data_IF_350431744109
#
_entry.id   IF_350431744109
#
_cell.length_a   1.000
_cell.length_b   1.000
_cell.length_c   1.000
_cell.angle_alpha   90.00
_cell.angle_beta   90.00
_cell.angle_gamma   90.00
#
_symmetry.space_group_name_H-M   'P 1'
#
loop_
_entity.id
_entity.type
_entity.pdbx_description
1 polymer ?
#
# COMPACT_ATOMS: atom_id res chain seq x y z
N UNK A 1 15.55 53.03 -27.38
CA UNK A 1 14.04 52.25 -27.15
C UNK A 1 14.22 51.36 -28.34
N UNK A 2 14.91 50.25 -28.69
CA UNK A 2 14.56 49.48 -30.01
C UNK A 2 15.72 48.81 -29.81
N UNK A 3 15.82 47.92 -29.16
CA UNK A 3 17.10 46.78 -29.40
C UNK A 3 17.01 45.50 -28.61
N UNK A 4 16.07 45.75 -27.74
CA UNK A 4 16.36 44.32 -26.78
C UNK A 4 15.18 42.95 -27.28
N UNK A 5 14.66 42.85 -27.99
CA UNK A 5 14.17 41.84 -28.99
C UNK A 5 14.77 40.29 -29.63
N UNK A 6 15.90 40.20 -30.09
CA UNK A 6 16.84 39.57 -30.34
C UNK A 6 17.59 37.94 -29.74
N UNK A 7 17.86 37.88 -28.89
CA UNK A 7 17.97 36.41 -28.15
C UNK A 7 17.79 35.16 -28.40
N UNK A 8 17.16 35.05 -29.66
CA UNK A 8 16.81 33.12 -30.17
C UNK A 8 17.91 32.68 -29.75
N UNK A 9 18.46 32.23 -28.54
CA UNK A 9 19.29 30.74 -28.54
C UNK A 9 18.65 29.69 -28.97
N UNK A 10 19.19 29.32 -29.83
CA UNK A 10 18.81 28.04 -30.68
C UNK A 10 19.13 26.73 -29.92
N UNK A 11 17.92 26.10 -29.12
CA UNK A 11 18.18 24.43 -28.31
C UNK A 11 18.54 23.73 -29.68
N UNK A 12 19.91 23.47 -29.40
CA UNK A 12 20.44 22.48 -30.46
C UNK A 12 19.94 21.30 -29.54
N UNK A 13 18.64 20.33 -30.06
CA UNK A 13 18.36 19.34 -29.92
C UNK A 13 19.19 18.29 -29.52
N UNK A 14 20.21 17.74 -28.76
CA UNK A 14 21.36 16.55 -28.64
C UNK A 14 20.40 15.53 -29.35
N UNK A 15 21.21 14.82 -30.39
CA UNK A 15 20.27 13.79 -30.55
C UNK A 15 21.04 12.50 -30.38
N UNK A 16 21.48 13.14 -29.02
CA UNK A 16 22.45 11.33 -28.54
C UNK A 16 21.16 10.46 -27.73
N UNK A 17 20.07 11.43 -27.39
CA UNK A 17 18.68 10.56 -26.86
C UNK A 17 17.75 8.80 -27.08
N UNK A 18 18.53 8.91 -28.34
CA UNK A 18 18.03 7.72 -28.74
C UNK A 18 19.40 6.33 -28.88
N UNK A 19 19.91 6.43 -27.81
CA UNK A 19 20.59 5.18 -27.39
C UNK A 19 20.70 4.66 -26.10
N UNK A 20 19.78 3.88 -25.71
CA UNK A 20 19.88 2.80 -24.67
C UNK A 20 20.97 2.89 -23.27
N UNK A 21 21.86 3.91 -23.52
CA UNK A 21 23.01 4.15 -22.15
C UNK A 21 22.45 5.13 -21.02
N UNK A 22 21.74 4.78 -20.58
CA UNK A 22 21.41 5.83 -19.14
C UNK A 22 22.19 5.13 -18.44
N UNK A 23 23.64 6.35 -18.75
CA UNK A 23 24.52 6.42 -17.57
C UNK A 23 24.00 7.27 -16.07
N UNK A 24 24.54 5.90 -15.01
CA UNK A 24 24.20 6.66 -13.72
C UNK A 24 24.82 7.27 -13.52
N UNK A 25 23.77 8.96 -12.53
CA UNK A 25 24.88 10.42 -13.04
C UNK A 25 24.29 10.08 -10.83
N UNK A 26 25.16 10.78 -10.37
CA UNK A 26 24.52 11.39 -9.41
C UNK A 26 23.45 12.14 -9.19
N UNK A 27 22.38 12.31 -8.32
CA UNK A 27 21.23 13.04 -8.33
C UNK A 27 21.59 14.55 -8.23
N UNK A 28 22.73 14.67 -7.78
CA UNK A 28 23.55 16.11 -7.27
C UNK A 28 24.15 16.67 -9.01
N UNK A 29 23.86 16.05 -9.52
CA UNK A 29 25.29 16.40 -10.96
C UNK A 29 24.41 17.51 -12.19
N UNK A 30 23.56 17.76 -11.53
CA UNK A 30 22.57 18.91 -12.21
C UNK A 30 22.40 20.18 -11.69
N UNK A 31 22.60 21.76 -12.56
CA UNK A 31 21.63 22.64 -12.14
C UNK A 31 20.53 22.88 -11.58
N UNK A 32 20.92 22.93 -10.10
CA UNK A 32 19.53 22.85 -9.04
C UNK A 32 18.60 23.90 -9.46
N UNK A 33 18.04 24.44 -10.62
CA UNK A 33 17.02 25.30 -10.82
C UNK A 33 16.18 25.38 -9.41
N UNK A 34 16.25 26.37 -8.68
CA UNK A 34 15.26 26.60 -7.21
C UNK A 34 14.33 26.84 -7.96
N UNK A 35 13.51 25.74 -8.23
CA UNK A 35 11.79 25.27 -8.39
C UNK A 35 11.28 26.35 -7.30
N UNK A 36 10.71 27.52 -7.04
CA UNK A 36 10.02 28.26 -5.96
C UNK A 36 9.10 27.43 -5.54
N UNK A 37 9.26 27.16 -4.34
CA UNK A 37 8.42 26.16 -3.62
C UNK A 37 7.19 26.52 -3.63
N UNK A 38 6.42 26.42 -4.68
CA UNK A 38 4.39 26.58 -4.95
C UNK A 38 4.28 25.97 -4.14
N UNK A 39 3.64 26.60 -2.93
CA UNK A 39 2.92 25.75 -1.45
C UNK A 39 1.47 25.48 -2.19
N UNK A 40 1.71 24.13 -3.15
CA UNK A 40 0.56 23.61 -2.98
C UNK A 40 -0.01 22.92 -2.79
N UNK A 41 -1.54 23.27 -2.41
CA UNK A 41 -2.25 23.34 -1.35
C UNK A 41 -2.30 21.65 -0.88
N UNK A 42 -1.83 21.67 0.20
CA UNK A 42 -2.19 19.96 0.52
C UNK A 42 -3.73 19.46 0.21
N UNK A 43 -3.11 18.21 -0.17
CA UNK A 43 -4.15 16.66 -0.78
C UNK A 43 -4.22 16.18 0.71
N UNK A 44 -5.19 16.96 1.90
CA UNK A 44 -5.26 16.54 3.02
C UNK A 44 -6.01 14.69 3.18
N UNK A 45 -5.26 14.09 2.72
CA UNK A 45 -5.57 12.63 2.74
C UNK A 45 -5.25 11.70 3.97
N UNK A 46 -3.55 12.33 4.47
CA UNK A 46 -3.40 11.76 5.35
C UNK A 46 -2.62 12.88 6.79
N UNK A 47 -3.81 12.93 7.44
CA UNK A 47 -3.25 13.92 8.67
C UNK A 47 -2.22 12.88 9.65
N UNK A 48 -1.10 14.27 9.38
CA UNK A 48 0.28 13.08 10.28
C UNK A 48 0.14 13.94 11.97
N UNK A 49 0.12 13.19 13.02
CA UNK A 49 0.15 13.37 14.39
C UNK A 49 1.34 14.14 14.58
N UNK A 50 1.92 13.49 13.97
CA UNK A 50 3.93 13.75 14.20
C UNK A 50 4.62 13.38 12.99
N UNK A 51 5.87 14.25 12.13
CA UNK A 51 6.81 14.19 11.14
C UNK A 51 6.57 15.11 10.48
N UNK A 52 6.75 15.08 9.71
CA UNK A 52 7.32 16.07 8.12
C UNK A 52 5.75 16.24 7.49
N UNK A 53 5.27 17.39 7.21
CA UNK A 53 4.30 17.97 6.60
C UNK A 53 4.62 18.19 4.91
N UNK A 54 5.97 18.39 4.83
CA UNK A 54 6.26 17.98 3.45
C UNK A 54 5.51 16.66 2.41
N UNK A 55 5.13 17.26 1.18
CA UNK A 55 4.49 16.63 0.27
C UNK A 55 5.09 16.25 -0.76
N UNK A 56 5.03 15.47 -1.83
CA UNK A 56 5.56 15.24 -2.68
C UNK A 56 4.70 16.36 -3.91
N UNK A 57 4.76 16.81 -4.90
CA UNK A 57 3.53 17.58 -6.12
C UNK A 57 3.97 16.58 -7.39
N UNK A 58 3.00 17.41 -8.15
CA UNK A 58 2.71 16.57 -9.68
C UNK A 58 4.27 17.13 -10.61
N UNK A 59 5.31 18.04 -9.46
CA UNK A 59 6.29 18.38 -10.58
C UNK A 59 7.53 17.75 -10.08
N UNK A 60 8.26 16.69 -11.40
CA UNK A 60 9.16 15.36 -10.79
C UNK A 60 10.35 16.71 -10.33
N UNK A 61 11.05 17.60 -10.84
CA UNK A 61 12.44 18.00 -10.22
C UNK A 61 12.01 18.80 -9.50
N UNK A 62 11.06 19.41 -8.21
CA UNK A 62 10.53 19.63 -7.15
C UNK A 62 10.95 18.38 -6.25
N UNK A 63 10.28 17.42 -6.47
CA UNK A 63 10.33 15.85 -5.72
C UNK A 63 11.85 15.17 -5.74
N UNK A 64 12.56 15.58 -6.64
CA UNK A 64 14.11 15.15 -6.63
C UNK A 64 14.78 16.21 -5.70
N UNK A 65 14.19 17.47 -5.69
CA UNK A 65 14.81 18.50 -4.85
C UNK A 65 14.60 18.42 -3.23
N UNK A 66 13.12 17.49 -2.99
CA UNK A 66 12.95 17.73 -1.73
C UNK A 66 14.06 16.53 -0.97
N UNK A 67 13.68 15.03 -2.70
CA UNK A 67 14.76 14.16 -1.74
C UNK A 67 15.56 14.29 -1.75
N UNK A 68 16.47 15.01 -2.37
CA UNK A 68 18.39 15.30 -2.57
C UNK A 68 18.50 16.30 -1.46
N UNK A 69 17.70 17.35 -0.93
CA UNK A 69 17.73 18.16 0.15
C UNK A 69 17.88 17.48 1.58
N UNK A 70 17.03 16.61 1.58
CA UNK A 70 16.84 14.97 2.78
C UNK A 70 17.78 14.06 2.74
N UNK A 71 18.07 13.69 1.83
CA UNK A 71 19.49 12.51 1.53
C UNK A 71 20.42 13.25 0.96
N UNK A 72 21.47 14.05 1.30
CA UNK A 72 22.46 14.62 0.58
C UNK A 72 23.59 13.28 0.82
N UNK A 73 23.24 12.53 -0.02
CA UNK A 73 24.41 11.86 -0.12
C UNK A 73 24.94 11.58 -1.61
N UNK A 74 25.80 11.70 -2.30
CA UNK A 74 26.47 11.43 -3.49
C UNK A 74 26.71 9.82 -4.40
N UNK A 75 25.58 9.00 -3.37
CA UNK A 75 25.15 7.50 -3.76
C UNK A 75 23.99 7.61 -4.16
N UNK A 76 23.45 8.53 -3.84
CA UNK A 76 22.21 8.57 -4.47
C UNK A 76 22.30 8.51 -6.15
N UNK A 77 21.40 7.76 -7.05
CA UNK A 77 21.88 7.61 -8.10
C UNK A 77 20.79 7.58 -8.84
N UNK A 78 20.39 8.59 -10.03
CA UNK A 78 18.95 8.51 -10.89
C UNK A 78 19.19 8.83 -12.23
N UNK A 79 18.48 7.29 -12.47
CA UNK A 79 18.26 7.57 -13.77
C UNK A 79 16.82 7.58 -14.24
N UNK A 80 16.95 8.74 -15.27
CA UNK A 80 16.07 9.21 -16.79
C UNK A 80 15.66 8.00 -17.83
N UNK A 81 14.64 8.29 -17.76
CA UNK A 81 13.70 7.58 -19.09
C UNK A 81 12.77 8.85 -19.37
N UNK A 82 11.98 8.04 -20.35
CA UNK A 82 11.09 8.81 -21.35
C UNK A 82 10.36 7.90 -22.12
N UNK A 83 9.00 8.02 -21.43
CA UNK A 83 8.15 6.49 -22.01
C UNK A 83 7.10 7.38 -22.73
N UNK A 84 6.42 6.42 -23.26
CA UNK A 84 5.08 6.88 -24.19
C UNK A 84 5.38 7.50 -25.58
N UNK A 85 4.83 6.97 -26.88
CA UNK A 85 5.10 7.49 -28.46
C UNK A 85 4.70 9.17 -28.23
N UNK A 86 3.99 8.96 -27.93
CA UNK A 86 3.28 10.70 -27.61
C UNK A 86 3.49 11.84 -26.58
N UNK A 87 3.42 11.35 -25.61
CA UNK A 87 3.63 12.04 -24.28
C UNK A 87 4.71 12.42 -24.18
N UNK A 88 5.89 11.00 -24.62
CA UNK A 88 7.11 11.43 -24.23
C UNK A 88 7.50 11.95 -22.30
N UNK A 89 6.35 11.22 -21.29
CA UNK A 89 6.74 11.37 -20.39
C UNK A 89 8.20 11.01 -19.45
N UNK A 90 8.15 12.17 -18.53
CA UNK A 90 9.99 11.91 -17.68
C UNK A 90 9.76 11.18 -16.97
N UNK A 91 10.36 9.84 -16.59
CA UNK A 91 10.53 8.91 -15.54
C UNK A 91 11.74 8.96 -14.92
N UNK A 92 11.88 9.25 -13.65
CA UNK A 92 13.49 8.83 -12.82
C UNK A 92 13.21 7.96 -12.04
N UNK A 93 14.08 7.34 -12.02
CA UNK A 93 14.44 5.93 -11.11
C UNK A 93 15.77 6.24 -9.91
N UNK A 94 15.15 6.41 -8.50
CA UNK A 94 16.28 6.91 -8.17
C UNK A 94 16.59 5.65 -6.98
N UNK A 95 17.97 5.61 -6.55
CA UNK A 95 18.33 4.35 -5.40
C UNK A 95 19.40 4.51 -5.42
N UNK A 96 20.03 4.46 -4.07
CA UNK A 96 21.03 4.02 -3.43
C UNK A 96 21.76 3.27 -3.90
N UNK A 97 23.34 3.46 -4.56
CA UNK A 97 24.11 2.29 -5.08
C UNK A 97 24.83 1.46 -4.55
N UNK A 98 25.25 2.14 -3.29
CA UNK A 98 25.73 0.89 -1.97
C UNK A 98 24.42 0.00 -1.11
N UNK A 99 23.37 0.42 -1.19
CA UNK A 99 22.53 -0.31 -0.50
C UNK A 99 21.62 -1.12 -1.63
N UNK A 100 21.48 -0.96 -1.97
CA UNK A 100 20.35 -1.29 -3.70
C UNK A 100 20.31 -2.60 -3.74
N UNK A 101 20.28 -3.73 -4.28
CA UNK A 101 20.44 -4.64 -5.22
C UNK A 101 20.67 -4.51 -6.29
N UNK A 102 21.87 -4.98 -6.84
CA UNK A 102 21.97 -4.51 -8.02
C UNK A 102 20.81 -5.01 -9.15
N UNK A 103 20.78 -6.91 -8.83
CA UNK A 103 19.90 -7.23 -9.75
C UNK A 103 18.36 -7.11 -9.51
N UNK A 104 17.73 -6.41 -8.90
CA UNK A 104 16.34 -5.42 -8.72
C UNK A 104 16.86 -4.77 -9.37
N UNK A 105 17.50 -3.70 -9.15
CA UNK A 105 17.84 -2.66 -9.99
C UNK A 105 17.78 -3.06 -11.75
N UNK A 106 18.44 -3.80 -11.80
CA UNK A 106 18.17 -4.08 -13.38
C UNK A 106 17.12 -4.70 -13.83
N UNK A 107 16.06 -5.29 -13.05
CA UNK A 107 15.49 -6.21 -13.15
C UNK A 107 14.11 -4.72 -13.48
N UNK A 108 14.18 -3.59 -12.71
CA UNK A 108 12.72 -2.60 -12.77
C UNK A 108 13.56 -1.96 -14.01
N UNK A 109 15.22 -1.45 -14.23
CA UNK A 109 15.11 -0.59 -15.10
C UNK A 109 14.78 -1.57 -16.73
N UNK A 110 14.91 -3.02 -16.66
CA UNK A 110 14.54 -3.15 -17.87
C UNK A 110 13.40 -3.27 -18.00
N UNK A 111 12.20 -2.99 -16.85
CA UNK A 111 10.87 -3.56 -17.19
C UNK A 111 10.20 -1.88 -17.25
N UNK A 112 11.04 -0.94 -16.97
CA UNK A 112 10.72 0.76 -17.03
C UNK A 112 10.88 0.88 -18.92
N UNK A 113 11.89 0.20 -19.02
CA UNK A 113 12.30 0.29 -20.58
C UNK A 113 11.56 -0.28 -22.19
N UNK A 114 10.99 -1.37 -21.10
CA UNK A 114 10.18 -2.46 -21.88
C UNK A 114 8.63 -1.76 -22.23
N UNK A 115 8.06 -0.59 -21.21
CA UNK A 115 6.58 0.00 -21.52
C UNK A 115 6.52 0.36 -22.54
N UNK A 116 5.58 -0.16 -23.66
CA UNK A 116 5.51 0.22 -24.87
C UNK A 116 3.63 0.63 -24.67
N UNK A 117 3.66 1.85 -24.15
CA UNK A 117 2.37 2.84 -24.34
C UNK A 117 2.77 3.88 -24.95
N UNK A 118 1.51 4.60 -25.23
CA UNK A 118 0.92 5.96 -26.53
C UNK A 118 1.25 6.90 -25.28
N UNK A 119 0.81 6.88 -24.18
CA UNK A 119 0.67 8.39 -23.64
C UNK A 119 0.59 7.89 -21.96
N UNK A 120 1.59 8.00 -21.08
CA UNK A 120 1.53 7.93 -19.63
C UNK A 120 0.67 9.20 -18.93
N UNK A 121 -0.02 9.09 -18.08
CA UNK A 121 -1.17 10.16 -17.46
C UNK A 121 -1.04 10.82 -16.46
N UNK A 122 -0.71 8.77 -15.47
CA UNK A 122 0.09 9.03 -14.11
C UNK A 122 0.99 7.88 -13.47
N UNK A 123 1.41 8.38 -12.39
CA UNK A 123 2.19 6.85 -12.27
C UNK A 123 1.82 5.72 -12.11
N UNK A 124 0.14 5.40 -11.67
CA UNK A 124 -0.67 4.21 -11.86
C UNK A 124 -0.26 3.34 -13.24
N UNK A 125 0.25 3.94 -14.01
CA UNK A 125 0.22 3.47 -15.33
C UNK A 125 1.57 2.72 -15.51
N UNK A 126 2.96 3.30 -14.96
CA UNK A 126 4.09 2.37 -15.08
C UNK A 126 3.87 1.33 -13.96
N UNK A 127 3.43 1.69 -12.59
CA UNK A 127 3.30 0.41 -11.66
C UNK A 127 2.67 -0.56 -12.19
N UNK A 128 1.55 -0.45 -13.04
CA UNK A 128 0.88 -1.51 -13.25
C UNK A 128 1.47 -2.45 -14.64
N UNK A 129 2.37 -1.49 -15.30
CA UNK A 129 3.48 -2.10 -16.13
C UNK A 129 4.45 -2.67 -15.45
N UNK A 130 5.35 -2.52 -14.33
CA UNK A 130 5.96 -2.57 -13.68
C UNK A 130 5.90 -4.29 -13.19
N UNK A 131 4.90 -4.54 -12.65
CA UNK A 131 4.25 -5.15 -11.02
C UNK A 131 4.50 -6.70 -11.92
N UNK A 132 4.58 -8.06 -10.83
CA UNK A 132 4.82 -9.21 -11.74
C UNK A 132 3.55 -9.87 -11.68
N UNK A 133 2.81 -9.84 -11.02
CA UNK A 133 1.33 -10.14 -11.05
C UNK A 133 -0.54 -9.32 -10.95
N UNK A 134 -0.49 -8.55 -12.62
CA UNK A 134 -1.38 -8.29 -12.45
C UNK A 134 -2.79 -8.25 -11.69
N UNK A 135 -2.56 -9.66 -11.71
CA UNK A 135 -4.34 -10.28 -11.22
C UNK A 135 -4.36 -10.35 -9.85
N UNK A 136 -3.17 -10.55 -9.28
CA UNK A 136 -3.65 -10.57 -7.88
C UNK A 136 -4.00 -9.42 -7.23
N UNK A 137 -4.60 -9.57 -6.23
CA UNK A 137 -5.49 -8.49 -5.59
C UNK A 137 -4.69 -7.87 -4.63
N UNK A 138 -3.18 -8.44 -4.21
CA UNK A 138 -2.45 -7.88 -3.28
C UNK A 138 -1.03 -6.88 -3.83
N UNK A 139 -1.38 -5.49 -3.31
CA UNK A 139 -0.22 -4.88 -4.10
C UNK A 139 1.28 -5.52 -4.02
N UNK A 140 1.98 -4.80 -5.21
CA UNK A 140 3.30 -5.24 -4.88
C UNK A 140 4.52 -4.68 -5.41
N UNK A 141 3.48 -3.42 -5.38
CA UNK A 141 4.30 -1.91 -4.81
C UNK A 141 3.79 -1.34 -4.10
N UNK A 142 4.47 -0.27 -3.43
CA UNK A 142 4.10 0.85 -2.32
C UNK A 142 3.83 2.07 -3.23
N UNK A 143 2.80 2.59 -3.09
CA UNK A 143 2.89 3.85 -3.45
C UNK A 143 2.66 5.28 -2.60
N UNK A 144 3.71 6.19 -2.48
CA UNK A 144 3.60 7.60 -1.42
C UNK A 144 3.75 8.69 -1.67
N UNK A 145 2.58 9.75 -1.18
CA UNK A 145 3.44 10.83 -1.49
C UNK A 145 3.86 11.50 -0.47
N UNK A 146 4.77 11.00 0.43
CA UNK A 146 5.62 11.32 1.39
C UNK A 146 7.31 11.21 1.23
N UNK A 147 7.90 12.31 1.52
CA UNK A 147 9.39 12.27 0.96
C UNK A 147 10.13 11.75 1.95
N UNK A 148 9.38 11.54 3.74
CA UNK A 148 9.89 10.54 4.44
C UNK A 148 9.66 8.99 4.52
N UNK A 149 8.61 8.82 3.97
CA UNK A 149 8.33 6.79 3.78
C UNK A 149 9.14 6.76 2.39
N UNK A 150 9.52 7.62 1.55
CA UNK A 150 10.66 7.46 0.45
C UNK A 150 12.28 7.09 0.74
N UNK A 151 12.45 8.21 1.89
CA UNK A 151 13.84 8.47 2.32
C UNK A 151 14.32 6.99 3.08
N UNK A 152 12.87 6.18 3.98
CA UNK A 152 13.10 5.11 4.27
C UNK A 152 13.30 3.91 3.53
N UNK A 153 12.47 4.20 2.91
CA UNK A 153 12.28 3.12 2.02
C UNK A 153 14.01 3.07 0.79
N UNK A 154 14.42 4.01 0.47
CA UNK A 154 15.85 3.81 -0.47
C UNK A 154 16.89 3.72 1.10
N UNK A 155 16.76 3.91 1.96
CA UNK A 155 17.49 3.60 3.24
C UNK A 155 17.76 1.90 3.51
N UNK A 156 16.49 1.46 3.26
CA UNK A 156 16.78 -0.07 3.00
C UNK A 156 16.93 -1.05 2.26
N UNK A 157 17.39 -0.42 0.79
CA UNK A 157 17.81 -0.61 -0.54
C UNK A 157 16.74 -0.77 -1.38
N UNK A 158 15.47 -0.08 -1.38
CA UNK A 158 14.39 -0.36 -1.91
C UNK A 158 14.34 1.06 -2.99
N UNK A 159 14.00 0.81 -4.03
CA UNK A 159 13.88 1.73 -5.27
C UNK A 159 13.12 2.55 -5.81
N UNK A 160 12.92 4.18 -5.88
CA UNK A 160 11.84 4.87 -5.73
C UNK A 160 11.97 4.90 -7.34
N UNK A 161 10.68 5.07 -7.83
CA UNK A 161 10.27 5.51 -9.15
C UNK A 161 9.12 6.80 -9.24
N UNK A 162 9.97 8.40 -9.72
CA UNK A 162 9.40 9.15 -10.06
C UNK A 162 8.74 9.70 -11.28
N UNK A 163 7.29 10.01 -11.57
CA UNK A 163 6.98 10.13 -12.87
C UNK A 163 6.27 11.55 -12.77
N UNK A 164 6.44 12.42 -14.11
CA UNK A 164 6.76 13.58 -14.40
C UNK A 164 4.83 13.71 -14.60
N UNK A 165 3.79 14.33 -13.91
CA UNK A 165 2.73 14.85 -13.63
C UNK A 165 2.07 14.31 -12.54
N UNK A 166 2.37 13.29 -11.95
CA UNK A 166 2.35 12.32 -10.71
C UNK A 166 2.80 13.32 -9.24
N UNK A 167 1.98 13.15 -8.63
CA UNK A 167 2.31 13.63 -7.09
C UNK A 167 2.79 12.21 -6.19
N UNK A 168 2.20 11.10 -6.59
CA UNK A 168 2.53 9.45 -5.89
C UNK A 168 3.48 9.10 -6.73
N UNK A 169 4.87 8.52 -5.60
CA UNK A 169 6.18 8.22 -5.71
C UNK A 169 5.83 6.48 -5.71
N UNK A 170 6.19 6.03 -6.69
CA UNK A 170 6.52 4.41 -7.01
C UNK A 170 7.54 3.59 -5.75
N UNK A 171 7.40 2.90 -4.77
CA UNK A 171 8.72 1.66 -4.01
C UNK A 171 8.47 0.63 -4.41
N UNK A 172 9.72 0.26 -4.72
CA UNK A 172 9.76 -1.04 -5.48
C UNK A 172 11.26 -1.72 -5.17
N UNK A 173 11.29 -2.74 -4.98
CA UNK A 173 10.35 -3.65 -4.65
C UNK A 173 9.56 -3.85 -2.97
N UNK A 174 8.58 -4.43 -2.75
CA UNK A 174 7.90 -4.24 -1.65
C UNK A 174 7.17 -5.42 -1.30
N UNK A 175 7.68 -5.97 0.35
CA UNK A 175 6.78 -6.72 1.48
C UNK A 175 5.38 -6.72 2.18
N UNK A 176 4.63 -7.81 2.23
CA UNK A 176 3.47 -7.47 2.97
C UNK A 176 3.28 -6.07 4.30
N UNK A 177 4.60 -6.25 5.11
CA UNK A 177 4.89 -5.86 6.00
C UNK A 177 5.32 -4.00 6.00
N UNK A 178 6.08 -4.69 4.51
CA UNK A 178 6.23 -2.41 4.15
C UNK A 178 4.98 -2.50 4.22
N UNK A 179 3.74 -3.11 3.38
CA UNK A 179 2.36 -2.42 3.57
C UNK A 179 1.54 -2.18 4.85
N UNK A 180 2.20 -2.62 6.10
CA UNK A 180 1.83 -2.19 7.10
C UNK A 180 2.64 -1.98 8.11
N UNK A 181 3.42 -1.43 7.51
CA UNK A 181 4.39 -0.05 8.26
C UNK A 181 3.51 1.26 8.58
N UNK A 182 4.21 2.19 8.94
CA UNK A 182 3.88 3.76 9.02
C UNK A 182 4.93 4.31 9.56
N UNK A 183 4.81 5.80 8.89
CA UNK A 183 5.77 6.46 9.30
C UNK A 183 5.43 7.09 10.72
N UNK A 184 4.39 7.02 11.16
CA UNK A 184 3.84 7.70 12.51
C UNK A 184 4.94 6.77 13.33
N UNK A 185 4.92 5.17 13.55
CA UNK A 185 5.80 5.06 14.47
C UNK A 185 7.08 4.80 14.27
N UNK A 186 8.07 5.45 13.58
CA UNK A 186 9.08 6.39 13.25
C UNK A 186 9.18 7.42 14.07
N UNK A 187 8.00 8.17 14.55
CA UNK A 187 8.12 9.62 15.20
C UNK A 187 7.25 9.43 16.83
N UNK A 188 7.41 7.48 16.74
CA UNK A 188 6.98 7.26 18.50
C UNK A 188 8.02 7.76 19.47
N UNK A 189 7.88 8.29 20.55
CA UNK A 189 9.45 8.19 21.70
C UNK A 189 9.60 6.82 22.13
N UNK A 190 8.71 5.56 22.24
CA UNK A 190 8.76 4.57 23.20
C UNK A 190 8.72 3.59 21.94
N UNK A 191 9.84 2.55 21.52
CA UNK A 191 9.47 1.65 20.92
C UNK A 191 8.74 0.38 20.93
N UNK A 192 8.67 0.06 22.55
CA UNK A 192 7.57 -0.79 22.78
C UNK A 192 6.24 -0.36 22.24
N UNK A 193 5.65 0.96 22.75
CA UNK A 193 4.50 1.40 22.25
C UNK A 193 4.59 0.99 20.21
N UNK A 194 5.21 1.30 20.02
CA UNK A 194 5.28 1.35 18.27
C UNK A 194 5.17 -0.69 17.84
N UNK A 195 5.88 -1.35 18.72
CA UNK A 195 5.44 -2.86 18.33
C UNK A 195 3.59 -3.16 19.21
N UNK A 196 3.35 -2.09 20.11
CA UNK A 196 2.34 -2.54 20.39
C UNK A 196 1.38 -2.60 19.30
N UNK A 197 1.17 -1.32 18.81
CA UNK A 197 0.74 -0.73 17.45
C UNK A 197 0.36 -1.22 16.59
N UNK A 198 2.12 -2.00 15.84
CA UNK A 198 2.01 -2.47 14.84
C UNK A 198 1.26 -4.49 14.98
N UNK A 199 1.31 -4.83 16.10
CA UNK A 199 0.63 -5.79 16.71
C UNK A 199 -0.54 -5.61 16.95
N UNK A 200 -1.45 -4.36 16.58
CA UNK A 200 -2.96 -4.14 16.48
C UNK A 200 -2.79 -4.31 15.56
N UNK A 201 -2.20 -3.35 14.47
CA UNK A 201 -2.36 -3.61 13.09
C UNK A 201 -2.84 -5.08 12.78
N UNK A 202 -1.35 -6.03 12.72
CA UNK A 202 -2.17 -7.53 12.36
C UNK A 202 -3.20 -8.18 12.68
N UNK A 203 -3.58 -7.89 14.11
CA UNK A 203 -4.66 -8.22 14.74
C UNK A 203 -5.69 -7.78 13.76
N UNK A 204 -6.11 -6.18 13.32
CA UNK A 204 -6.99 -5.78 12.91
C UNK A 204 -6.84 -6.20 11.36
N UNK A 205 -6.01 -6.56 10.50
CA UNK A 205 -5.91 -7.06 9.25
C UNK A 205 -6.77 -8.67 9.42
N UNK A 206 -6.42 -9.22 10.44
CA UNK A 206 -6.97 -10.55 10.51
C UNK A 206 -8.41 -10.45 10.75
N UNK A 207 -8.67 -9.68 11.84
CA UNK A 207 -10.43 -9.25 12.08
C UNK A 207 -11.10 -8.90 10.83
N UNK A 208 -10.07 -8.12 10.03
CA UNK A 208 -11.37 -7.31 8.64
C UNK A 208 -11.18 -8.47 7.55
N UNK A 209 -10.03 -9.32 7.21
CA UNK A 209 -10.30 -10.68 6.06
C UNK A 209 -11.38 -11.59 6.84
N UNK A 210 -11.28 -11.79 8.02
CA UNK A 210 -12.12 -12.89 8.38
C UNK A 210 -13.27 -12.98 9.50
N UNK A 211 -13.12 -12.26 9.98
CA UNK A 211 -14.29 -12.34 10.48
C UNK A 211 -16.19 -12.50 10.39
N UNK A 212 -16.21 -11.62 9.36
CA UNK A 212 -17.46 -11.42 8.75
C UNK A 212 -17.91 -13.29 8.01
N UNK A 213 -17.18 -13.51 7.84
CA UNK A 213 -16.64 -14.95 7.16
C UNK A 213 -17.36 -15.82 8.25
N UNK A 214 -16.23 -15.90 8.74
CA UNK A 214 -16.19 -16.64 10.49
C UNK A 214 -17.48 -16.59 10.59
N UNK A 215 -17.99 -14.99 10.86
CA UNK A 215 -19.37 -15.68 11.62
C UNK A 215 -20.67 -16.20 10.98
N UNK A 216 -20.67 -15.78 10.02
CA UNK A 216 -21.31 -16.65 8.72
C UNK A 216 -21.39 -17.56 9.03
N UNK A 217 -20.06 -18.94 9.23
CA UNK A 217 -19.92 -20.03 8.79
C UNK A 217 -20.68 -20.48 10.53
N UNK A 218 -19.95 -20.14 11.30
CA UNK A 218 -20.33 -20.66 12.44
C UNK A 218 -21.57 -20.12 13.15
N UNK A 219 -22.70 -19.21 12.70
CA UNK A 219 -23.86 -19.40 12.96
C UNK A 219 -25.30 -19.97 12.36
N UNK A 220 -24.65 -20.33 11.03
CA UNK A 220 -25.25 -21.11 9.67
C UNK A 220 -25.46 -22.43 10.30
N UNK A 221 -23.37 -22.69 10.46
CA UNK A 221 -23.65 -24.37 9.96
C UNK A 221 -23.11 -24.99 11.60
N UNK A 222 -22.29 -24.39 12.56
CA UNK A 222 -22.02 -24.67 13.80
C UNK A 222 -22.06 -23.95 14.70
N UNK A 223 -23.33 -23.45 15.03
CA UNK A 223 -24.18 -22.52 16.21
C UNK A 223 -23.68 -23.10 17.77
N UNK A 224 -23.29 -24.47 17.97
CA UNK A 224 -22.94 -24.97 18.95
C UNK A 224 -21.57 -24.48 19.60
N UNK A 225 -20.73 -23.74 18.72
CA UNK A 225 -19.60 -23.41 19.14
C UNK A 225 -19.23 -22.28 19.78
N UNK A 226 -20.73 -21.21 20.06
CA UNK A 226 -21.12 -20.26 20.57
C UNK A 226 -21.51 -20.81 22.37
N UNK A 227 -20.98 -19.86 23.12
CA UNK A 227 -21.06 -19.49 24.69
C UNK A 227 -22.89 -19.53 24.74
N UNK A 228 -23.64 -20.66 25.44
CA UNK A 228 -25.01 -20.54 25.60
C UNK A 228 -25.84 -19.50 25.71
N UNK A 229 -24.95 -18.74 26.08
CA UNK A 229 -25.71 -17.22 26.68
C UNK A 229 -25.20 -16.57 25.24
N UNK A 230 -24.71 -16.56 24.81
CA UNK A 230 -24.41 -15.79 23.34
C UNK A 230 -25.49 -16.67 22.02
N UNK A 231 -25.59 -17.79 22.03
CA UNK A 231 -25.95 -18.36 21.40
C UNK A 231 -27.71 -17.59 21.44
N UNK A 232 -28.06 -17.63 22.88
CA UNK A 232 -29.26 -17.30 22.94
C UNK A 232 -29.63 -15.50 22.80
N UNK A 233 -28.52 -15.17 22.83
CA UNK A 233 -29.03 -13.91 22.12
C UNK A 233 -28.71 -13.55 20.66
N UNK A 234 -27.77 -14.20 19.57
CA UNK A 234 -28.07 -14.39 18.55
C UNK A 234 -29.33 -15.41 18.12
N UNK A 235 -30.07 -16.26 18.46
CA UNK A 235 -31.23 -16.87 18.22
C UNK A 235 -32.14 -15.93 18.39
N UNK A 236 -32.52 -15.18 19.31
CA UNK A 236 -33.29 -14.37 19.59
C UNK A 236 -33.37 -13.15 18.40
N UNK A 237 -32.76 -12.76 18.21
CA UNK A 237 -32.31 -11.82 17.50
C UNK A 237 -32.58 -12.44 15.67
N UNK A 238 -32.34 -13.75 15.67
CA UNK A 238 -33.12 -14.35 14.22
C UNK A 238 -34.44 -14.65 13.88
N UNK A 239 -35.29 -14.49 14.99
CA UNK A 239 -36.62 -15.26 15.12
C UNK A 239 -37.25 -13.94 14.30
N UNK A 240 -36.75 -13.07 14.77
CA UNK A 240 -37.25 -11.42 14.13
C UNK A 240 -36.53 -11.11 12.79
N UNK A 241 -35.82 -11.61 12.12
CA UNK A 241 -35.47 -11.14 10.82
C UNK A 241 -35.89 -11.98 9.90
N UNK A 242 -36.16 -11.66 8.59
CA UNK A 242 -36.72 -12.26 7.69
C UNK A 242 -35.90 -13.01 6.48
N UNK A 243 -34.49 -12.35 6.69
CA UNK A 243 -33.33 -13.09 5.60
C UNK A 243 -32.91 -14.56 6.37
N UNK A 244 -32.14 -14.97 5.92
CA UNK A 244 -30.77 -15.46 6.47
C UNK A 244 -29.75 -15.18 6.10
N UNK A 245 -28.65 -15.44 7.26
CA UNK A 245 -27.60 -14.75 7.90
C UNK A 245 -26.68 -14.72 6.22
N UNK A 246 -26.44 -15.47 5.85
CA UNK A 246 -25.54 -15.20 4.35
C UNK A 246 -25.98 -13.97 3.71
N UNK A 247 -27.18 -13.76 3.61
CA UNK A 247 -27.96 -12.64 2.82
C UNK A 247 -28.03 -11.36 3.14
N UNK A 248 -28.04 -11.46 4.66
CA UNK A 248 -27.89 -10.11 5.31
C UNK A 248 -26.55 -10.07 5.49
N UNK A 249 -25.56 -10.46 5.61
CA UNK A 249 -24.27 -10.46 5.58
C UNK A 249 -23.68 -9.81 4.34
N UNK A 250 -23.76 -10.16 3.00
CA UNK A 250 -24.03 -9.53 1.60
C UNK A 250 -25.04 -8.29 1.44
N UNK A 251 -25.92 -8.04 2.22
CA UNK A 251 -26.49 -6.73 2.07
C UNK A 251 -25.62 -6.14 3.17
N UNK A 252 -25.11 -6.31 4.46
CA UNK A 252 -25.06 -5.00 4.88
C UNK A 252 -22.92 -4.66 4.21
N UNK A 253 -22.32 -5.69 3.89
CA UNK A 253 -20.81 -5.37 3.28
C UNK A 253 -20.80 -4.33 1.81
N UNK A 254 -22.07 -4.41 1.10
CA UNK A 254 -22.38 -4.11 0.21
C UNK A 254 -22.93 -2.27 0.34
N UNK A 255 -23.68 -2.57 1.47
CA UNK A 255 -24.12 -1.44 2.13
C UNK A 255 -22.72 -0.07 2.82
N UNK A 256 -22.04 -0.84 3.06
CA UNK A 256 -20.71 0.11 3.91
C UNK A 256 -19.79 0.06 3.18
N UNK A 257 -19.98 -0.48 1.84
CA UNK A 257 -19.38 -0.52 0.75
C UNK A 257 -19.40 1.20 -0.24
N UNK A 258 -20.84 1.18 -0.36
CA UNK A 258 -21.63 1.89 -0.94
C UNK A 258 -21.17 3.17 -0.22
N UNK A 259 -21.38 3.54 1.24
CA UNK A 259 -20.77 4.25 2.19
C UNK A 259 -19.57 4.78 1.83
N UNK A 260 -18.77 3.88 1.97
CA UNK A 260 -17.54 3.97 2.10
C UNK A 260 -16.85 4.77 0.31
N UNK A 261 -17.14 4.25 -0.97
CA UNK A 261 -17.42 4.94 -1.72
C UNK A 261 -18.03 6.34 -2.13
N UNK A 262 -18.95 6.84 -1.18
CA UNK A 262 -19.40 7.92 -1.22
C UNK A 262 -17.95 8.96 -0.71
N UNK A 263 -17.91 8.00 0.70
CA UNK A 263 -16.18 9.16 1.23
C UNK A 263 -15.54 9.66 0.70
N UNK A 264 -15.18 8.41 -0.70
CA UNK A 264 -13.81 9.27 -0.92
C UNK A 264 -14.39 10.28 -1.87
N UNK A 265 -15.32 9.89 -2.27
CA UNK A 265 -16.04 11.45 -3.61
C UNK A 265 -16.41 12.79 -3.03
N UNK A 266 -16.14 12.50 -1.50
CA UNK A 266 -17.28 13.71 -1.34
C UNK A 266 -16.01 14.63 -0.23
N UNK A 267 -15.65 16.23 -0.50
CA UNK A 267 -14.88 16.99 0.05
C UNK A 267 -14.67 16.75 2.02
N UNK A 268 -13.68 16.26 2.25
CA UNK A 268 -13.87 16.10 3.86
C UNK A 268 -14.40 16.49 4.80
N UNK A 269 -14.50 18.11 4.75
CA UNK A 269 -15.82 18.79 5.84
C UNK A 269 -16.95 18.64 5.83
N UNK A 270 -17.46 17.60 4.86
CA UNK A 270 -19.12 17.51 4.52
C UNK A 270 -18.78 16.00 4.85
N UNK A 271 -17.97 14.97 3.81
CA UNK A 271 -18.41 13.81 3.39
C UNK A 271 -18.55 12.96 4.85
N UNK A 272 -17.65 13.04 5.78
CA UNK A 272 -17.61 12.72 6.98
C UNK A 272 -18.97 12.68 7.41
N UNK A 273 -19.67 13.82 7.64
CA UNK A 273 -20.99 13.85 8.55
C UNK A 273 -22.18 13.58 7.64
N UNK A 274 -22.21 13.55 6.25
CA UNK A 274 -22.65 12.46 5.48
C UNK A 274 -23.23 11.16 5.79
N UNK A 275 -21.22 10.70 5.91
CA UNK A 275 -21.61 9.18 5.61
C UNK A 275 -22.06 8.63 7.49
N UNK A 276 -21.80 9.50 8.15
CA UNK A 276 -21.77 9.25 9.59
C UNK A 276 -23.18 9.48 9.77
N UNK A 277 -24.19 10.40 9.27
CA UNK A 277 -25.52 10.67 9.39
C UNK A 277 -26.32 9.03 8.51
N UNK A 278 -25.76 8.97 7.09
CA UNK A 278 -26.24 7.74 6.29
C UNK A 278 -26.01 6.12 6.70
N UNK A 279 -24.83 6.13 7.37
CA UNK A 279 -24.73 4.85 8.33
C UNK A 279 -25.76 4.65 9.49
N UNK A 280 -25.09 6.18 10.48
CA UNK A 280 -26.59 5.35 11.68
C UNK A 280 -27.85 5.14 11.05
N UNK A 281 -28.59 6.10 10.09
CA UNK A 281 -29.67 6.23 9.75
C UNK A 281 -30.21 4.31 9.28
N UNK A 282 -29.27 4.32 8.53
CA UNK A 282 -29.61 2.94 7.83
C UNK A 282 -29.44 1.69 8.54
N UNK A 283 -28.42 2.16 9.47
CA UNK A 283 -28.30 0.78 10.42
C UNK A 283 -29.42 0.52 11.44
N UNK A 284 -29.58 1.91 12.42
CA UNK A 284 -31.01 1.93 12.88
C UNK A 284 -32.16 1.33 12.43
N UNK A 285 -32.66 2.12 10.86
CA UNK A 285 -33.84 1.42 10.55
C UNK A 285 -33.30 0.07 9.75
N UNK A 286 -32.16 -0.42 9.68
CA UNK A 286 -31.99 -2.07 9.47
C UNK A 286 -32.58 -2.67 10.33
N UNK A 287 -32.02 -2.36 11.71
CA UNK A 287 -32.53 -2.99 13.02
C UNK A 287 -33.77 -2.81 13.50
N UNK A 288 -34.36 -1.55 13.45
CA UNK A 288 -35.80 -1.29 13.92
C UNK A 288 -36.51 -2.14 13.07
N UNK A 289 -36.50 -2.37 11.64
CA UNK A 289 -37.05 -2.49 10.74
C UNK A 289 -37.37 -4.60 10.94
N UNK A 290 -36.54 -4.78 11.50
CA UNK A 290 -35.90 -6.50 11.66
C UNK A 290 -35.71 -6.68 10.39
N UNK A 291 -34.67 -5.87 9.36
CA UNK A 291 -34.22 -6.32 8.46
C UNK A 291 -33.30 -6.85 8.33
N UNK A 292 -32.24 -6.19 9.20
CA UNK A 292 -30.77 -7.17 9.29
C UNK A 292 -30.93 -7.50 11.24
N UNK A 293 -29.93 -8.31 11.43
CA UNK A 293 -30.10 -9.00 12.69
C UNK A 293 -28.99 -7.72 12.97
N UNK A 294 -28.97 -7.39 14.35
CA UNK A 294 -28.04 -6.93 14.87
C UNK A 294 -26.32 -7.69 15.25
N UNK A 295 -26.76 -8.75 15.08
CA UNK A 295 -25.64 -9.92 15.51
C UNK A 295 -24.44 -9.14 13.84
N UNK A 296 -25.34 -9.42 13.10
CA UNK A 296 -24.58 -9.31 11.75
C UNK A 296 -23.68 -7.97 11.51
N UNK A 297 -24.64 -6.87 11.98
CA UNK A 297 -24.44 -5.30 11.77
C UNK A 297 -23.06 -5.33 12.84
N UNK A 298 -22.95 -5.80 14.12
CA UNK A 298 -22.00 -5.29 15.38
C UNK A 298 -20.63 -6.47 14.38
N UNK A 299 -20.92 -7.35 13.89
CA UNK A 299 -19.56 -8.06 13.15
C UNK A 299 -19.11 -7.11 11.86
N UNK A 300 -20.37 -6.95 11.15
CA UNK A 300 -19.28 -5.68 10.21
C UNK A 300 -19.20 -4.56 10.22
N UNK A 301 -19.63 -4.18 11.12
CA UNK A 301 -19.32 -2.50 11.78
C UNK A 301 -17.44 -2.70 12.38
N UNK A 302 -17.34 -4.13 12.88
CA UNK A 302 -16.48 -4.13 13.82
C UNK A 302 -15.01 -4.47 12.58
N UNK A 303 -15.34 -5.41 11.84
CA UNK A 303 -14.71 -5.42 10.60
C UNK A 303 -14.27 -4.57 9.73
N UNK A 304 -15.26 -3.56 9.43
CA UNK A 304 -15.35 -2.26 8.91
C UNK A 304 -14.50 -1.46 9.73
N UNK A 305 -14.35 -1.03 10.97
CA UNK A 305 -13.35 -0.06 11.80
C UNK A 305 -12.36 -0.66 11.91
N UNK A 306 -11.95 -2.45 11.96
CA UNK A 306 -10.46 -2.92 11.47
C UNK A 306 -9.90 -2.74 10.07
N UNK A 307 -10.73 -2.68 9.51
CA UNK A 307 -9.99 -2.19 7.97
C UNK A 307 -9.41 -0.92 7.49
N UNK A 308 -9.60 -0.13 8.69
CA UNK A 308 -9.34 1.35 8.86
C UNK A 308 -7.96 1.19 9.16
N UNK A 309 -7.46 0.18 10.11
CA UNK A 309 -6.20 -0.05 11.04
C UNK A 309 -4.88 -0.24 9.67
N UNK A 310 -5.46 -0.69 8.40
CA UNK A 310 -4.21 -1.07 7.66
C UNK A 310 -4.52 0.23 7.32
N UNK A 311 -3.08 0.62 7.30
CA UNK A 311 -2.43 2.15 6.95
C UNK A 311 -2.48 2.05 5.12
N UNK A 312 -1.55 1.24 4.42
CA UNK A 312 -1.90 1.14 2.93
C UNK A 312 -3.04 1.62 1.90
N UNK A 313 -3.55 2.06 1.33
CA UNK A 313 -4.48 2.18 0.54
C UNK A 313 -5.45 1.05 -0.47
N UNK A 314 -4.21 0.56 -1.20
CA UNK A 314 -4.43 -0.51 -1.99
C UNK A 314 -4.63 -1.85 -1.50
N UNK A 315 -3.55 -1.75 -0.28
CA UNK A 315 -3.97 -3.34 0.70
C UNK A 315 -5.23 -3.38 1.15
N UNK A 316 -5.65 -2.10 1.54
CA UNK A 316 -7.07 -1.96 2.70
C UNK A 316 -8.11 -2.31 1.28
N UNK A 317 -8.03 -2.02 -0.07
CA UNK A 317 -9.00 -2.71 -1.47
C UNK A 317 -8.60 -4.39 -1.82
N UNK A 318 -7.76 -4.69 -1.43
CA UNK A 318 -7.02 -6.09 -1.70
C UNK A 318 -8.27 -6.78 -0.46
N UNK A 319 -7.88 -6.24 0.83
CA UNK A 319 -8.83 -7.15 1.77
C UNK A 319 -10.20 -7.13 1.98
N UNK A 320 -10.94 -6.39 0.47
CA UNK A 320 -12.59 -6.26 0.35
C UNK A 320 -12.82 -7.34 -0.32
N UNK A 321 -11.95 -7.07 -1.77
CA UNK A 321 -11.89 -8.26 -2.39
C UNK A 321 -12.04 -10.20 -1.72
N UNK A 322 -11.18 -10.37 -0.61
CA UNK A 322 -11.00 -11.06 0.38
C UNK A 322 -11.91 -11.28 0.45
N UNK A 323 -12.72 -10.54 1.60
CA UNK A 323 -13.87 -10.44 2.54
C UNK A 323 -15.15 -11.19 1.70
N UNK A 324 -15.18 -10.59 0.20
CA UNK A 324 -16.39 -10.98 -0.47
C UNK A 324 -15.68 -12.59 -1.33
N UNK A 325 -14.90 -12.64 -1.00
CA UNK A 325 -14.56 -14.62 -1.49
C UNK A 325 -14.55 -15.31 -0.67
N UNK A 326 -14.06 -14.53 1.14
CA UNK A 326 -14.26 -15.83 2.36
C UNK A 326 -15.42 -16.46 2.41
N UNK A 327 -16.34 -14.93 2.65
CA UNK A 327 -17.88 -14.75 3.20
C UNK A 327 -18.49 -15.96 2.23
N UNK A 328 -18.07 -15.76 0.67
CA UNK A 328 -18.90 -16.53 -0.39
C UNK A 328 -18.60 -18.28 -0.59
N UNK A 329 -17.22 -18.21 0.08
CA UNK A 329 -16.68 -19.98 0.26
C UNK A 329 -17.26 -20.20 1.60
N UNK A 330 -17.52 -19.83 2.60
CA UNK A 330 -17.96 -19.27 4.43
C UNK A 330 -19.49 -20.05 3.92
N UNK A 331 -20.43 -19.30 2.90
CA UNK A 331 -21.84 -19.23 2.78
C UNK A 331 -22.23 -21.00 2.47
N UNK A 332 -21.36 -20.96 1.03
CA UNK A 332 -21.27 -22.69 0.21
C UNK A 332 -20.69 -24.00 1.29
N UNK A 333 -19.96 -23.56 1.97
CA UNK A 333 -19.24 -24.83 2.46
C UNK A 333 -18.96 -24.52 3.91
N UNK A 334 -19.60 -23.83 4.52
CA UNK A 334 -19.75 -23.03 6.05
C UNK A 334 -18.32 -23.53 6.51
N UNK A 335 -17.48 -23.98 7.77
CA UNK A 335 -16.46 -23.79 8.52
C UNK A 335 -15.49 -24.08 7.55
N UNK A 336 -15.63 -25.09 6.51
CA UNK A 336 -14.66 -26.32 5.55
C UNK A 336 -14.43 -24.93 4.62
N UNK A 337 -15.50 -24.18 3.98
CA UNK A 337 -15.46 -23.17 3.57
C UNK A 337 -14.23 -21.94 3.59
N UNK A 338 -14.72 -21.40 4.58
CA UNK A 338 -13.74 -20.50 5.04
C UNK A 338 -12.39 -21.11 5.62
N UNK A 339 -11.91 -22.32 6.08
CA UNK A 339 -10.20 -22.75 6.45
C UNK A 339 -10.02 -22.99 4.82
N UNK A 340 -10.74 -23.84 4.02
CA UNK A 340 -10.18 -23.86 2.59
C UNK A 340 -9.71 -22.45 1.74
N UNK A 341 -10.80 -21.32 2.05
CA UNK A 341 -10.30 -19.85 1.61
C UNK A 341 -8.92 -19.24 2.23
N UNK A 342 -9.28 -19.15 3.87
CA UNK A 342 -8.43 -18.53 4.37
C UNK A 342 -6.75 -19.26 4.19
N UNK A 343 -6.81 -20.45 3.53
CA UNK A 343 -5.41 -21.42 3.00
C UNK A 343 -5.35 -21.31 1.83
N UNK A 344 -5.96 -20.67 0.69
CA UNK A 344 -5.78 -20.58 -0.36
C UNK A 344 -5.06 -19.05 -0.52
N UNK A 345 -5.88 -18.04 0.07
CA UNK A 345 -5.36 -16.80 0.44
C UNK A 345 -3.49 -16.73 1.24
N UNK A 346 -3.36 -17.91 2.30
CA UNK A 346 -1.93 -17.92 2.85
C UNK A 346 -1.09 -18.31 2.15
N UNK A 347 -1.35 -19.44 1.06
CA UNK A 347 -0.56 -20.03 0.04
C UNK A 347 -0.57 -19.14 -1.27
N UNK A 348 -1.50 -18.02 -1.75
CA UNK A 348 -1.08 -17.16 -2.85
C UNK A 348 -0.04 -15.87 -2.18
N UNK A 349 -0.42 -15.83 -0.77
CA UNK A 349 0.48 -14.39 -0.31
C UNK A 349 2.14 -15.34 -0.38
N UNK A 350 1.83 -16.72 -0.04
CA UNK A 350 3.31 -17.19 0.40
C UNK A 350 4.44 -17.30 -0.90
N UNK A 351 3.12 -17.65 -2.31
CA UNK A 351 3.62 -17.57 -3.38
C UNK A 351 3.98 -16.81 -4.06
N UNK A 352 3.43 -15.40 -3.99
CA UNK A 352 4.25 -14.02 -4.61
C UNK A 352 5.20 -13.35 -4.38
N UNK A 353 5.35 -13.02 -5.24
CA UNK A 353 7.01 -12.09 -4.78
C UNK A 353 6.76 -11.17 -6.09
N UNK A 354 7.53 -9.96 -5.48
CA UNK A 354 7.64 -8.44 -6.14
C UNK A 354 9.18 -8.25 -6.27
N UNK A 355 9.63 -8.50 -7.45
CA UNK A 355 10.47 -8.39 -8.49
C UNK A 355 11.83 -8.74 -7.69
N UNK A 356 11.48 -9.78 -7.90
CA UNK A 356 11.97 -11.77 -7.31
C UNK A 356 12.40 -11.64 -5.12
N UNK A 357 11.97 -10.42 -4.92
CA UNK A 357 11.41 -10.79 -3.74
C UNK A 357 10.21 -11.50 -2.73
N UNK A 358 10.64 -12.73 -2.12
CA UNK A 358 9.22 -13.04 -1.88
C UNK A 358 8.36 -12.29 -0.52
N UNK A 359 6.94 -12.11 -0.99
CA UNK A 359 6.12 -11.12 -0.67
C UNK A 359 5.92 -11.22 1.03
N UNK A 360 5.99 -12.17 1.20
CA UNK A 360 6.01 -12.86 3.11
C UNK A 360 7.12 -12.64 3.41
N UNK A 361 8.27 -12.04 3.07
CA UNK A 361 9.58 -11.76 4.01
C UNK A 361 9.45 -11.03 5.02
N UNK A 362 9.75 -11.46 6.33
CA UNK A 362 10.63 -12.40 6.32
C UNK A 362 9.88 -13.37 6.95
N UNK A 363 8.60 -13.28 7.27
CA UNK A 363 8.14 -14.78 7.44
C UNK A 363 7.93 -15.87 6.80
N UNK A 364 7.85 -15.50 5.69
CA UNK A 364 8.20 -16.77 4.44
C UNK A 364 8.97 -16.27 3.46
N UNK A 365 10.07 -16.53 3.17
CA UNK A 365 11.12 -17.13 3.65
C UNK A 365 11.24 -17.12 5.71
N UNK A 366 11.27 -18.35 6.40
CA UNK A 366 11.42 -17.59 7.99
C UNK A 366 13.37 -17.15 8.24
N UNK A 367 13.31 -15.40 7.89
CA UNK A 367 14.69 -15.15 7.94
C UNK A 367 14.89 -14.20 9.53
N UNK A 368 15.00 -15.06 10.24
CA UNK A 368 15.08 -14.22 12.00
C UNK A 368 16.13 -13.04 12.21
N UNK A 369 16.44 -12.35 11.08
CA UNK A 369 16.99 -11.12 10.58
C UNK A 369 15.88 -10.41 10.70
N UNK A 370 15.22 -10.16 9.94
CA UNK A 370 14.14 -9.70 9.37
C UNK A 370 13.00 -9.11 10.44
N UNK A 371 12.72 -10.24 11.21
CA UNK A 371 11.89 -10.52 12.51
C UNK A 371 11.64 -9.55 13.54
N UNK A 372 13.13 -9.06 13.68
CA UNK A 372 13.58 -8.01 14.44
C UNK A 372 12.98 -6.57 14.06
N UNK A 373 12.92 -6.54 12.97
CA UNK A 373 12.92 -5.35 12.79
C UNK A 373 11.59 -5.24 12.12
N UNK A 374 10.75 -6.16 11.72
CA UNK A 374 9.03 -6.44 11.33
C UNK A 374 8.32 -6.32 12.88
N UNK A 375 8.97 -7.03 13.62
CA UNK A 375 7.62 -7.01 15.14
C UNK A 375 8.17 -6.22 15.93
N UNK A 376 9.63 -6.59 16.19
CA UNK A 376 10.20 -5.15 17.46
C UNK A 376 11.09 -4.18 16.86
N UNK A 377 10.66 -2.69 17.10
CA UNK A 377 11.36 -1.89 17.31
C UNK A 377 12.68 -1.76 17.40
N UNK A 378 13.48 -2.04 17.27
CA UNK A 378 15.13 -1.66 18.07
C UNK A 378 15.00 -0.41 18.17
N UNK A 379 16.42 0.72 19.09
CA UNK A 379 16.60 1.41 19.05
C UNK A 379 17.51 2.33 17.81
N UNK A 380 17.12 3.38 17.91
CA UNK A 380 17.82 4.17 16.03
C UNK A 380 19.40 4.05 16.45
N UNK A 381 19.80 3.72 17.51
CA UNK A 381 21.60 3.44 17.37
C UNK A 381 21.69 2.25 16.63
N UNK A 382 21.10 0.95 16.09
CA UNK A 382 20.94 0.00 15.93
C UNK A 382 19.72 -0.01 14.96
N UNK A 383 19.77 0.79 13.88
CA UNK A 383 18.89 0.21 12.71
C UNK A 383 19.80 -0.72 11.99
N UNK A 384 19.76 -1.66 12.03
CA UNK A 384 20.44 -3.01 11.19
C UNK A 384 19.34 -2.77 9.98
N UNK A 385 20.44 -2.74 8.32
CA UNK A 385 19.91 -2.65 7.21
C UNK A 385 19.06 -3.91 7.19
N UNK A 386 17.80 -4.17 6.93
CA UNK A 386 16.90 -5.25 6.40
C UNK A 386 17.87 -5.80 5.46
N UNK A 387 17.90 -7.31 5.81
CA UNK A 387 18.68 -8.20 4.81
C UNK A 387 18.10 -8.42 3.97
N UNK A 388 16.27 -8.14 3.82
CA UNK A 388 15.38 -8.76 3.19
C UNK A 388 15.22 -8.46 1.53
N UNK A 389 16.43 -6.48 1.52
CA UNK A 389 16.00 -6.38 0.06
C UNK A 389 18.14 -6.73 -0.69
N UNK A 390 18.80 -7.60 0.29
CA UNK A 390 19.81 -7.57 0.10
C UNK A 390 19.76 -9.28 -0.71
N UNK A 391 20.53 -9.34 -2.06
CA UNK A 391 20.79 -10.52 -2.26
C UNK A 391 20.53 -11.28 -1.87
N UNK A 392 19.67 -12.62 -1.56
CA UNK A 392 20.01 -13.96 -1.37
C UNK A 392 21.44 -14.54 -1.80
N UNK A 393 22.01 -14.94 -1.13
CA UNK A 393 23.88 -15.78 -1.12
C UNK A 393 23.30 -16.65 -1.85
N UNK A 394 24.28 -16.82 -3.06
CA UNK A 394 23.67 -17.93 -4.02
C UNK A 394 23.55 -19.37 -3.45
N UNK A 395 22.77 -20.47 -3.97
CA UNK A 395 22.64 -21.68 -3.16
C UNK A 395 23.64 -22.71 -3.22
N UNK A 396 24.75 -22.04 -2.80
CA UNK A 396 26.32 -22.95 -2.67
C UNK A 396 27.07 -22.59 -1.64
N UNK A 397 26.65 -21.36 -0.39
CA UNK A 397 27.25 -20.96 0.35
C UNK A 397 26.78 -21.32 2.26
N UNK A 398 26.04 -22.37 2.06
CA UNK A 398 25.43 -23.25 3.31
C UNK A 398 26.11 -24.41 3.57
N UNK A 399 27.08 -24.85 2.91
CA UNK A 399 27.53 -26.07 3.24
C UNK A 399 29.23 -25.80 3.33
N UNK A 400 29.82 -24.68 4.05
CA UNK A 400 30.98 -24.35 4.82
C UNK A 400 30.60 -23.73 6.42
N UNK A 401 30.20 -24.41 7.32
CA UNK A 401 30.09 -24.14 8.90
C UNK A 401 30.10 -25.36 9.83
#
# INVERSE_FOLDING_TARGET
MLDFFRKKKHISIDKTAMSGEGNNKPCMEGEITQVPLIDVTSRDLQQTLRGTKARFSENIDYNISILTHRLPSRELLCQRFHIGTLSQTRVVMVYLGDTANPGIVSEIKDRIGAIKTKTVMDSIYIERNIEDSHISPFPQVETSQRPDVTESALLQGRIAVFVDGSPDVILAPTTFFDLMDTPDDAYMRWPVAASFYRAARYIMFLIAASLPALYVALTSYNPEMFPTKLLWLIVASREETPFPIYIEAFIMMGIIEAIRMMMIRIPTQVGATIALLSGITLVIAGIFSNFIGAGVVVIATLSMISSFGIPNFDLRISIRIIQFFTVSMATLFGIFGFAVSAFAIGAHMASLKSFGIPFMAPLAPLEPSGWGHTVFRQSSETMPLDETYKPLPAKGDFDEG
#
